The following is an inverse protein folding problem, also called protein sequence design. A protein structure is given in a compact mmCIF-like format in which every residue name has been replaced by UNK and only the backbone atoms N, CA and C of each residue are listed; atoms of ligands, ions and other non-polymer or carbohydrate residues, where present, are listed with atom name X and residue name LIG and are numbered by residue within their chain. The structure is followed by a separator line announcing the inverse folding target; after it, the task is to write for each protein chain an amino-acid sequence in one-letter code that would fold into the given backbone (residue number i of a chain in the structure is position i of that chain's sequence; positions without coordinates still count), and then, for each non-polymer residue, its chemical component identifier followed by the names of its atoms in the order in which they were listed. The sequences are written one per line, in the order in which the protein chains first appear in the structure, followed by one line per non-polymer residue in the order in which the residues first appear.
data_IF_730464110426
#
_entry.id   IF_730464110426
#
_cell.length_a   1.000
_cell.length_b   1.000
_cell.length_c   1.000
_cell.angle_alpha   90.00
_cell.angle_beta   90.00
_cell.angle_gamma   90.00
#
_symmetry.space_group_name_H-M   'P 1'
#
loop_
_entity.id
_entity.type
_entity.pdbx_description
1 polymer ?
#
# COMPACT_ATOMS: atom_id res chain seq x y z
N UNK A 1 -14.84 12.66 0.03
CA UNK A 1 -15.25 13.12 0.90
C UNK A 1 -14.42 12.36 2.40
N UNK A 2 -14.27 10.97 2.38
CA UNK A 2 -12.84 10.77 3.38
C UNK A 2 -11.82 11.37 3.20
N UNK A 3 -11.23 11.67 2.54
CA UNK A 3 -9.90 12.33 2.37
C UNK A 3 -10.06 13.85 2.86
N UNK A 4 -11.13 14.24 2.45
CA UNK A 4 -11.65 16.39 3.03
C UNK A 4 -11.83 16.04 4.69
N UNK A 5 -12.50 15.34 4.81
CA UNK A 5 -13.44 15.23 6.38
C UNK A 5 -13.53 13.89 7.11
N UNK A 6 -12.38 12.89 6.75
CA UNK A 6 -11.88 11.76 7.48
C UNK A 6 -12.94 10.87 7.33
N UNK A 7 -13.52 9.66 8.35
CA UNK A 7 -14.54 8.95 8.38
C UNK A 7 -15.33 9.65 9.06
N UNK A 8 -15.42 10.68 10.16
CA UNK A 8 -16.94 11.10 10.48
C UNK A 8 -17.49 12.11 9.76
N UNK A 9 -17.03 12.56 8.96
CA UNK A 9 -17.88 13.51 7.65
C UNK A 9 -18.37 12.22 6.16
N UNK A 10 -18.09 10.59 6.45
CA UNK A 10 -19.03 9.89 5.44
C UNK A 10 -20.67 9.90 6.04
N UNK A 11 -21.01 10.36 5.53
CA UNK A 11 -22.09 10.54 5.76
C UNK A 11 -23.55 10.43 4.59
N UNK A 12 -25.17 9.57 4.55
CA UNK A 12 -25.41 9.09 3.72
C UNK A 12 -26.25 10.73 2.70
N UNK A 13 -26.93 11.25 3.95
CA UNK A 13 -27.53 12.82 3.13
C UNK A 13 -26.27 13.50 2.60
N UNK A 14 -25.39 13.70 3.08
CA UNK A 14 -24.05 14.71 2.33
C UNK A 14 -23.38 14.31 1.30
N UNK A 15 -23.13 12.46 1.23
CA UNK A 15 -22.97 12.30 0.06
C UNK A 15 -23.94 11.93 -1.13
N UNK A 16 -25.63 11.58 -0.91
CA UNK A 16 -26.58 11.62 -1.58
C UNK A 16 -26.60 13.30 -2.40
N UNK A 17 -26.21 14.37 -1.66
CA UNK A 17 -26.48 15.88 -2.38
C UNK A 17 -25.12 15.94 -3.03
N UNK A 18 -23.95 15.40 -2.77
CA UNK A 18 -23.02 15.88 -3.80
C UNK A 18 -22.77 14.89 -4.64
N UNK A 19 -23.30 14.01 -4.55
CA UNK A 19 -23.37 12.76 -5.88
C UNK A 19 -25.05 13.45 -6.74
N UNK A 20 -26.01 14.57 -6.24
CA UNK A 20 -27.03 14.76 -7.43
C UNK A 20 -28.13 14.12 -7.06
N UNK A 21 -27.74 12.95 -6.08
CA UNK A 21 -29.19 11.88 -6.33
C UNK A 21 -30.21 11.98 -4.97
N UNK A 22 -31.03 11.47 -4.95
CA UNK A 22 -32.22 11.82 -3.97
C UNK A 22 -31.90 10.92 -2.41
N UNK A 23 -32.24 11.31 -1.55
CA UNK A 23 -32.16 10.14 -0.24
C UNK A 23 -32.56 9.01 -0.66
N UNK A 24 -33.93 8.93 -0.83
CA UNK A 24 -34.14 7.11 -1.57
C UNK A 24 -33.43 6.87 -2.42
N UNK A 25 -33.33 7.04 -3.66
CA UNK A 25 -32.40 6.63 -4.62
C UNK A 25 -30.91 6.18 -3.51
N UNK A 26 -30.43 6.96 -2.39
CA UNK A 26 -29.45 6.09 -2.38
C UNK A 26 -29.70 5.14 -0.66
N UNK A 27 -30.24 4.99 -0.38
CA UNK A 27 -31.21 3.67 0.03
C UNK A 27 -31.35 2.57 -0.42
N UNK A 28 -31.18 2.88 -1.87
CA UNK A 28 -31.86 1.85 -2.68
C UNK A 28 -30.24 0.61 -2.88
N UNK A 29 -29.17 1.74 -2.77
CA UNK A 29 -27.86 1.04 -2.60
C UNK A 29 -27.40 0.74 -1.09
N UNK A 30 -27.38 1.43 -0.69
CA UNK A 30 -26.86 1.63 1.23
C UNK A 30 -27.77 1.72 1.72
N UNK A 31 -28.82 0.37 3.18
CA UNK A 31 -29.33 0.58 3.67
C UNK A 31 -29.60 1.19 5.16
N UNK A 32 -28.43 1.83 5.56
CA UNK A 32 -27.68 2.55 6.52
C UNK A 32 -26.49 3.17 6.55
N UNK A 33 -25.85 4.00 7.29
CA UNK A 33 -24.47 4.82 6.96
C UNK A 33 -23.48 3.07 7.08
N UNK A 34 -23.65 2.03 8.14
CA UNK A 34 -23.09 0.95 8.46
C UNK A 34 -22.54 0.23 6.90
N UNK A 35 -23.84 0.20 6.17
CA UNK A 35 -23.77 -0.74 4.84
C UNK A 35 -22.48 0.14 4.27
N UNK A 36 -22.71 1.59 3.91
CA UNK A 36 -21.86 2.53 3.33
C UNK A 36 -20.58 2.37 3.79
N UNK A 37 -20.29 2.26 4.82
CA UNK A 37 -18.75 1.92 5.74
C UNK A 37 -18.00 1.04 5.04
N UNK A 38 -19.05 -0.10 5.47
CA UNK A 38 -18.70 -1.71 4.90
C UNK A 38 -18.36 -1.60 3.68
N UNK A 39 -18.97 -0.98 2.91
CA UNK A 39 -18.56 -1.10 1.43
C UNK A 39 -17.59 -0.25 1.40
N UNK A 40 -16.74 1.04 1.74
CA UNK A 40 -15.69 1.59 1.43
C UNK A 40 -14.42 0.92 1.84
N UNK A 41 -14.62 -0.18 2.81
CA UNK A 41 -13.61 -0.73 3.34
C UNK A 41 -13.73 -2.01 2.36
N UNK A 42 -14.41 -2.76 1.85
CA UNK A 42 -14.65 -3.40 0.13
C UNK A 42 -13.65 -2.84 -0.46
N UNK A 43 -14.60 -1.71 -1.09
CA UNK A 43 -13.78 -1.12 -2.22
C UNK A 43 -11.98 -0.65 -2.13
N UNK A 44 -11.72 -0.53 -0.75
CA UNK A 44 -10.48 -0.68 -0.27
C UNK A 44 -9.51 -1.65 -0.60
N UNK A 45 -10.19 -2.79 -0.09
CA UNK A 45 -10.20 -4.21 0.12
C UNK A 45 -9.56 -4.54 -1.82
N UNK A 46 -10.63 -4.16 -2.27
CA UNK A 46 -10.32 -4.06 -4.13
C UNK A 46 -9.09 -3.96 -5.01
N UNK A 47 -8.70 -2.53 -4.05
CA UNK A 47 -7.63 -1.87 -4.65
C UNK A 47 -6.39 -2.30 -4.75
N UNK A 48 -6.20 -3.11 -3.41
CA UNK A 48 -5.16 -4.06 -3.45
C UNK A 48 -4.94 -5.12 -3.97
N UNK A 49 -6.07 -5.56 -4.83
CA UNK A 49 -5.97 -6.73 -5.49
C UNK A 49 -5.71 -6.42 -6.48
N UNK A 50 -6.18 -5.62 -7.08
CA UNK A 50 -6.23 -4.62 -8.47
C UNK A 50 -4.72 -3.90 -8.67
N UNK A 51 -3.94 -3.70 -7.46
CA UNK A 51 -2.59 -2.93 -7.33
C UNK A 51 -1.78 -4.15 -8.03
N UNK A 52 -2.20 -5.30 -6.94
CA UNK A 52 -1.12 -6.68 -7.23
C UNK A 52 -1.02 -7.27 -8.59
N UNK A 53 -2.64 -7.17 -9.11
CA UNK A 53 -3.19 -7.91 -10.53
C UNK A 53 -2.16 -7.06 -11.62
N UNK A 54 -2.64 -5.47 -11.28
CA UNK A 54 -1.65 -4.63 -12.39
C UNK A 54 -0.52 -4.06 -12.67
N UNK A 55 0.31 -4.27 -11.49
CA UNK A 55 1.76 -4.63 -11.15
C UNK A 55 2.20 -5.93 -11.69
N UNK A 56 1.69 -6.43 -11.40
CA UNK A 56 2.26 -8.20 -12.30
C UNK A 56 1.58 -8.19 -13.90
N UNK A 57 1.48 -7.16 -14.44
CA UNK A 57 1.12 -6.75 -15.80
C UNK A 57 2.82 -6.56 -16.60
N UNK A 58 3.80 -5.84 -15.39
CA UNK A 58 5.29 -5.65 -15.89
C UNK A 58 5.96 -6.66 -16.02
N UNK A 59 7.17 -6.75 -16.60
CA UNK A 59 7.73 -8.08 -17.01
C UNK A 59 8.51 -8.63 -16.42
N UNK A 60 9.53 -7.62 -15.33
CA UNK A 60 10.17 -8.33 -14.35
C UNK A 60 9.69 -7.78 -12.82
N UNK A 61 10.69 -8.55 -12.37
CA UNK A 61 9.96 -8.84 -11.02
C UNK A 61 10.15 -7.38 -10.12
N UNK A 62 11.42 -6.74 -10.96
CA UNK A 62 11.59 -5.02 -10.10
C UNK A 62 10.58 -4.27 -10.79
N UNK A 63 10.32 -4.22 -12.18
CA UNK A 63 9.70 -3.50 -12.70
C UNK A 63 7.90 -3.44 -12.05
N UNK A 64 7.45 -4.78 -11.69
CA UNK A 64 6.43 -4.91 -11.04
C UNK A 64 6.19 -4.53 -9.55
N UNK A 65 7.31 -4.66 -9.17
CA UNK A 65 7.40 -3.54 -7.88
C UNK A 65 7.53 -2.11 -8.07
N UNK A 66 8.28 -1.66 -8.92
CA UNK A 66 8.15 0.12 -8.84
C UNK A 66 6.70 0.27 -9.53
N UNK A 67 6.20 -0.48 -10.33
CA UNK A 67 4.97 -0.30 -10.64
C UNK A 67 3.50 -0.20 -9.62
N UNK A 68 3.71 -1.66 -8.85
CA UNK A 68 2.83 -1.45 -8.00
C UNK A 68 3.34 -0.32 -7.03
N UNK A 69 4.30 0.55 -6.56
CA UNK A 69 4.30 1.64 -5.50
C UNK A 69 3.71 2.77 -6.06
N UNK A 70 3.77 3.12 -7.77
CA UNK A 70 3.66 4.01 -8.38
C UNK A 70 1.82 3.43 -8.66
N UNK A 71 1.19 2.56 -8.72
CA UNK A 71 0.03 2.51 -8.50
C UNK A 71 -0.91 3.07 -7.21
N UNK A 72 0.33 2.89 -5.86
CA UNK A 72 -0.52 3.37 -4.74
C UNK A 72 -0.26 5.05 -5.14
N UNK A 73 -1.15 5.24 -5.50
CA UNK A 73 -1.29 6.84 -5.89
C UNK A 73 -2.87 7.26 -5.61
N UNK A 74 -2.44 9.02 -4.85
CA UNK A 74 -3.57 9.01 -4.45
C UNK A 74 -4.92 10.22 -5.54
N UNK A 75 -4.23 9.72 -6.89
CA UNK A 75 -5.01 10.23 -7.93
C UNK A 75 -5.98 9.08 -8.46
N UNK A 76 -6.25 7.48 -7.95
CA UNK A 76 -6.78 6.75 -8.24
C UNK A 76 -8.10 6.69 -7.58
N UNK A 77 -9.49 6.67 -7.74
CA UNK A 77 -10.92 6.30 -6.86
C UNK A 77 -11.29 5.57 -5.75
N UNK A 78 -9.65 4.94 -5.03
CA UNK A 78 -9.78 4.40 -4.25
C UNK A 78 -10.08 5.30 -3.00
N UNK A 79 -10.09 4.81 -1.61
CA UNK A 79 -10.06 5.18 -0.58
C UNK A 79 -8.98 5.38 0.03
N UNK A 80 -8.42 6.52 0.57
CA UNK A 80 -6.95 6.90 0.93
C UNK A 80 -6.70 5.97 1.98
N UNK A 81 -5.34 5.90 1.76
CA UNK A 81 -4.41 4.35 3.03
C UNK A 81 -4.40 5.55 4.19
N UNK A 82 -4.19 6.40 4.36
CA UNK A 82 -3.93 7.66 5.35
C UNK A 82 -4.98 7.60 6.34
N UNK A 83 -6.03 7.35 5.68
CA UNK A 83 -7.83 7.85 6.47
C UNK A 83 -8.26 6.22 7.14
N UNK A 84 -8.11 5.31 6.14
CA UNK A 84 -8.00 3.84 6.13
C UNK A 84 -7.41 3.42 7.41
N UNK A 85 -6.14 3.74 7.87
CA UNK A 85 -5.39 3.73 9.24
C UNK A 85 -5.73 4.24 10.57
N UNK A 86 -6.11 5.43 10.12
CA UNK A 86 -7.11 6.69 10.69
C UNK A 86 -8.29 5.84 11.63
N UNK A 87 -9.03 5.42 10.83
CA UNK A 87 -10.13 4.23 11.08
C UNK A 87 -9.84 3.27 11.70
N UNK A 88 -8.35 2.63 11.32
CA UNK A 88 -8.37 0.91 11.89
C UNK A 88 -8.19 1.29 13.37
N UNK A 89 -7.21 2.62 13.60
CA UNK A 89 -7.10 2.76 14.81
C UNK A 89 -8.26 2.65 15.62
N UNK A 90 -9.32 2.85 15.91
CA UNK A 90 -10.44 3.70 16.54
C UNK A 90 -11.98 2.01 16.43
N UNK A 91 -11.45 1.29 15.43
CA UNK A 91 -12.74 0.35 14.74
C UNK A 91 -12.15 -1.13 14.84
N UNK A 92 -12.70 -2.00 15.48
CA UNK A 92 -11.76 -3.25 15.70
C UNK A 92 -11.81 -3.86 14.40
N UNK A 93 -12.93 -4.08 13.49
CA UNK A 93 -13.01 -4.80 12.46
C UNK A 93 -12.15 -4.28 11.48
N UNK A 94 -12.56 -3.07 11.20
CA UNK A 94 -11.26 -1.81 10.22
C UNK A 94 -10.15 -2.53 10.28
N UNK A 95 -9.50 -2.37 11.94
CA UNK A 95 -8.06 -3.14 12.12
C UNK A 95 -7.78 -4.44 11.69
N UNK A 96 -8.84 -5.27 11.47
CA UNK A 96 -8.27 -6.74 11.01
C UNK A 96 -8.22 -6.82 9.72
N UNK A 97 -9.44 -6.17 8.86
CA UNK A 97 -9.43 -5.78 7.32
C UNK A 97 -7.97 -5.14 6.93
N UNK A 98 -7.56 -3.75 7.36
CA UNK A 98 -6.36 -3.37 7.45
C UNK A 98 -5.24 -4.20 7.28
N UNK A 99 -4.88 -5.13 8.47
CA UNK A 99 -4.10 -5.71 8.86
C UNK A 99 -3.83 -6.88 7.57
N UNK A 100 -5.19 -7.37 7.28
CA UNK A 100 -5.11 -8.64 6.06
C UNK A 100 -4.68 -8.25 4.69
N UNK A 101 -4.61 -6.81 4.71
CA UNK A 101 -4.43 -6.05 3.13
C UNK A 101 -2.59 -5.56 3.29
N UNK A 102 -2.57 -5.24 4.47
CA UNK A 102 -0.92 -4.75 4.49
C UNK A 102 -0.46 -6.48 4.54
N UNK A 103 -0.42 -7.53 4.87
CA UNK A 103 0.12 -8.42 4.67
C UNK A 103 -0.25 -9.19 3.47
N UNK A 104 -1.02 -9.05 2.45
CA UNK A 104 -1.12 -9.38 1.20
C UNK A 104 0.16 -8.37 -0.06
N UNK A 105 -0.15 -6.77 0.75
CA UNK A 105 0.98 -5.94 0.05
C UNK A 105 2.26 -6.34 0.17
N UNK A 106 2.92 -6.45 1.39
CA UNK A 106 4.06 -7.06 2.01
C UNK A 106 4.09 -8.12 1.29
N UNK A 107 3.30 -9.47 1.35
CA UNK A 107 3.93 -11.08 0.67
C UNK A 107 3.74 -10.69 -1.19
N UNK A 108 3.35 -9.77 -1.31
CA UNK A 108 3.72 -9.49 -2.90
C UNK A 108 5.27 -8.77 -2.98
N UNK A 109 5.66 -7.72 -2.12
CA UNK A 109 6.89 -7.27 -2.08
C UNK A 109 7.94 -8.75 -1.78
N UNK A 110 7.86 -9.56 -1.05
CA UNK A 110 8.69 -10.59 -0.44
C UNK A 110 8.57 -11.42 -1.86
N UNK A 111 7.25 -11.68 -2.21
CA UNK A 111 7.40 -12.71 -3.78
C UNK A 111 8.18 -12.05 -4.50
N UNK A 112 7.79 -10.43 -4.76
CA UNK A 112 8.80 -10.17 -6.06
C UNK A 112 10.56 -10.39 -5.95
N UNK A 113 11.01 -9.52 -4.88
CA UNK A 113 12.41 -9.57 -4.31
C UNK A 113 12.91 -11.28 -4.32
N UNK A 114 11.97 -11.90 -3.88
CA UNK A 114 12.61 -13.26 -4.30
C UNK A 114 12.69 -14.02 -5.72
N UNK A 115 12.02 -13.43 -6.65
CA UNK A 115 11.81 -13.37 -7.73
C UNK A 115 12.79 -12.98 -8.18
N UNK A 116 13.43 -11.90 -8.24
CA UNK A 116 14.93 -11.32 -8.36
C UNK A 116 16.39 -11.59 -7.62
N UNK A 117 15.98 -12.69 -6.93
CA UNK A 117 17.09 -13.34 -7.10
C UNK A 117 17.44 -13.29 -4.69
N UNK A 118 16.51 -12.69 -4.04
CA UNK A 118 16.68 -12.00 -2.88
C UNK A 118 16.41 -13.70 -2.12
N UNK A 119 17.06 -14.24 -1.25
CA UNK A 119 17.16 -15.20 -0.50
C UNK A 119 15.70 -15.16 0.41
N UNK A 120 15.18 -16.02 0.84
CA UNK A 120 13.53 -15.88 1.64
C UNK A 120 13.65 -15.33 3.16
N UNK A 121 14.62 -15.55 3.90
CA UNK A 121 15.17 -14.89 5.47
C UNK A 121 15.16 -13.22 5.05
N UNK A 122 15.97 -12.88 3.70
CA UNK A 122 16.28 -11.11 3.80
C UNK A 122 15.51 -10.66 2.95
N UNK A 123 14.88 -11.29 1.58
CA UNK A 123 13.04 -10.82 1.20
C UNK A 123 12.17 -10.35 2.14
N UNK A 124 11.74 -11.17 3.01
CA UNK A 124 11.18 -11.01 4.38
C UNK A 124 11.37 -9.92 4.99
N UNK A 125 12.26 -9.53 5.33
CA UNK A 125 12.89 -8.34 6.01
C UNK A 125 13.21 -7.24 5.26
N UNK A 126 12.99 -7.09 4.14
CA UNK A 126 13.05 -6.32 3.12
C UNK A 126 12.04 -6.07 2.87
N UNK A 127 10.89 -6.87 2.28
CA UNK A 127 9.84 -6.69 2.60
C UNK A 127 9.27 -5.60 3.49
N UNK A 128 9.47 -5.82 4.60
CA UNK A 128 8.73 -5.51 5.93
C UNK A 128 9.36 -3.56 5.70
N UNK A 129 10.67 -4.33 5.70
CA UNK A 129 11.58 -2.40 5.55
C UNK A 129 11.02 -1.65 4.75
N UNK A 130 10.40 -2.66 3.26
CA UNK A 130 10.38 -1.55 2.16
C UNK A 130 8.80 -0.55 2.27
N UNK A 131 8.04 -1.97 2.83
CA UNK A 131 6.67 -1.18 3.48
C UNK A 131 6.67 -0.61 4.32
N UNK A 132 7.28 -0.41 5.29
CA UNK A 132 7.08 0.89 6.60
C UNK A 132 7.71 2.01 5.82
N UNK A 133 8.70 2.11 5.01
CA UNK A 133 9.00 2.93 4.73
C UNK A 133 8.18 3.87 3.71
N UNK A 134 7.38 3.01 2.65
CA UNK A 134 5.92 3.48 2.08
C UNK A 134 5.25 4.12 3.09
N UNK A 135 4.63 3.50 4.31
CA UNK A 135 4.00 4.15 4.83
C UNK A 135 4.79 5.45 5.98
N UNK A 136 6.12 5.33 5.86
CA UNK A 136 6.22 6.34 6.16
C UNK A 136 6.41 7.80 5.31
N UNK A 137 6.14 7.48 3.75
CA UNK A 137 5.88 8.26 2.72
C UNK A 137 4.54 9.08 2.57
N UNK A 138 3.86 8.17 3.02
CA UNK A 138 1.97 8.53 2.86
C UNK A 138 2.09 9.35 4.03
N UNK A 139 2.28 9.06 5.11
CA UNK A 139 1.91 9.54 6.63
C UNK A 139 2.59 11.16 6.38
N UNK A 140 4.39 11.43 5.64
CA UNK A 140 4.62 12.67 5.97
C UNK A 140 4.25 13.50 4.56
N UNK A 141 3.86 13.22 3.59
CA UNK A 141 3.45 13.62 2.19
C UNK A 141 2.23 14.23 2.68
N UNK A 142 0.96 13.75 3.31
CA UNK A 142 -0.23 14.20 4.27
C UNK A 142 0.22 15.31 5.29
N UNK A 143 1.17 15.49 5.38
CA UNK A 143 1.47 16.97 6.51
C UNK A 143 2.42 17.81 5.77
N UNK A 144 3.63 17.43 4.71
CA UNK A 144 4.48 18.12 4.73
C UNK A 144 3.98 18.71 3.00
N UNK A 145 3.60 19.93 2.89
CA UNK A 145 3.61 20.42 1.02
C UNK A 145 4.63 20.88 0.20
N UNK A 146 5.77 20.72 1.13
CA UNK A 146 7.31 20.91 0.36
C UNK A 146 7.82 19.31 -0.10
N UNK A 147 7.05 18.46 0.55
CA UNK A 147 7.37 16.90 -0.62
C UNK A 147 7.05 17.12 -1.86
N UNK A 148 7.79 17.02 -2.92
CA UNK A 148 7.10 17.45 -4.08
C UNK A 148 6.99 15.82 -4.88
N UNK A 149 8.12 15.02 -4.60
CA UNK A 149 8.36 13.88 -5.22
C UNK A 149 6.74 12.20 -4.96
N UNK A 150 6.72 11.64 -6.32
CA UNK A 150 5.69 10.78 -6.10
C UNK A 150 6.06 9.57 -5.12
N UNK A 151 5.12 8.60 -4.97
CA UNK A 151 5.56 7.10 -4.43
C UNK A 151 6.46 6.53 -5.34
N UNK A 152 6.11 6.59 -6.71
CA UNK A 152 7.37 5.97 -7.62
C UNK A 152 8.41 6.44 -7.42
N UNK A 153 8.70 7.93 -7.58
CA UNK A 153 9.90 8.47 -7.13
C UNK A 153 10.46 8.49 -6.15
N UNK A 154 10.25 7.99 -5.00
CA UNK A 154 10.61 7.67 -3.95
C UNK A 154 10.89 6.26 -3.92
N UNK A 155 10.15 4.99 -4.55
CA UNK A 155 10.68 3.90 -4.26
C UNK A 155 11.83 3.82 -5.46
N UNK A 156 11.72 4.81 -6.57
CA UNK A 156 12.97 4.71 -7.43
C UNK A 156 14.37 4.74 -6.89
N UNK A 157 13.99 4.70 -5.39
CA UNK A 157 15.42 5.83 -4.54
C UNK A 157 15.53 4.76 -3.60
N UNK A 158 14.22 3.96 -2.93
CA UNK A 158 14.66 3.04 -1.62
C UNK A 158 14.56 1.57 -2.24
N UNK A 159 14.57 1.08 -3.62
CA UNK A 159 14.66 -0.02 -4.40
C UNK A 159 16.03 -0.29 -4.43
N UNK A 160 16.96 -0.03 -5.01
CA UNK A 160 18.55 0.40 -5.17
C UNK A 160 19.29 -0.45 -3.71
N UNK A 161 18.40 0.19 -2.31
CA UNK A 161 18.75 -0.24 -1.17
C UNK A 161 18.14 -1.32 -0.03
N UNK A 162 16.58 -1.98 -0.86
CA UNK A 162 16.44 -2.79 -0.29
C UNK A 162 16.51 -4.26 -1.40
N UNK A 163 17.33 -3.70 -2.73
CA UNK A 163 17.78 -4.47 -3.53
C UNK A 163 19.32 -5.12 -3.37
N UNK A 164 20.17 -4.28 -2.99
CA UNK A 164 21.46 -4.77 -2.46
C UNK A 164 21.91 -5.48 -1.99
N UNK A 165 22.81 -6.87 -3.27
CA UNK A 165 23.37 -7.20 -2.70
C UNK A 165 23.85 -7.71 -1.52
N UNK A 166 23.61 -8.02 -0.25
CA UNK A 166 24.71 -7.80 1.33
C UNK A 166 26.29 -8.71 0.41
N UNK A 167 27.14 -7.93 0.39
CA UNK A 167 28.37 -8.04 -0.33
C UNK A 167 29.07 -9.34 0.95
N UNK A 168 28.61 -9.34 2.31
CA UNK A 168 29.13 -9.87 3.47
C UNK A 168 29.51 -11.17 3.01
N UNK A 169 29.27 -11.95 2.18
CA UNK A 169 29.57 -13.37 1.88
C UNK A 169 31.17 -13.95 0.87
N UNK A 170 31.60 -12.55 0.72
CA UNK A 170 33.01 -12.46 -0.27
C UNK A 170 34.02 -12.95 1.33
N UNK A 171 34.20 -14.37 1.68
CA UNK A 171 34.92 -14.83 2.69
C UNK A 171 36.28 -14.82 2.00
N UNK A 172 37.59 -14.06 2.11
CA UNK A 172 38.73 -14.88 1.28
C UNK A 172 38.66 -16.32 1.65
N UNK A 173 39.14 -17.34 0.80
CA UNK A 173 39.38 -18.84 0.88
C UNK A 173 40.84 -18.25 0.96
N UNK A 174 41.43 -18.50 2.60
CA UNK A 174 42.49 -18.77 2.92
C UNK A 174 43.18 -19.59 2.13
N UNK A 175 43.89 -18.90 1.18
CA UNK A 175 45.72 -19.77 0.43
C UNK A 175 46.16 -20.64 1.35
N UNK A 176 46.37 -21.61 2.09
CA UNK A 176 47.39 -22.38 3.01
C UNK A 176 48.65 -22.33 1.76
N UNK A 177 49.30 -20.99 1.87
CA UNK A 177 50.71 -21.13 1.36
C UNK A 177 51.38 -22.21 2.33
N UNK A 178 52.01 -23.65 2.17
CA UNK A 178 53.24 -24.08 2.20
C UNK A 178 54.44 -24.20 1.84
N UNK A 179 54.72 -23.25 2.80
CA UNK A 179 56.42 -23.78 2.70
C UNK A 179 56.94 -23.81 4.21
#
# INVERSE_FOLDING_TARGET
MLAKKGIDGVRVEPLARLLGVTKGSFYWHFRNRRDLLDALVDLWEEETTWLIAEARQADTPRMRLLRFFQLISPEHNYPSDREMFVWARRTPQVKSRANAIELKRVAFIEEQLRHDGVSAPIAARRAEIAYLATLGWVERRGRSEAMDDSLGEFADHLFPLVLATSERNKTPSRTRVRK
#
